data_IF_654699113242
#
_entry.id   IF_654699113242
#
_cell.length_a   1.000
_cell.length_b   1.000
_cell.length_c   1.000
_cell.angle_alpha   90.00
_cell.angle_beta   90.00
_cell.angle_gamma   90.00
#
_symmetry.space_group_name_H-M   'P 1'
#
loop_
_entity.id
_entity.type
_entity.pdbx_description
1 polymer ?
#
# COMPACT_ATOMS: atom_id res chain seq x y z
N UNK A 1 16.37 2.13 -5.74
CA UNK A 1 15.18 1.92 -7.45
C UNK A 1 13.93 1.68 -7.00
N UNK A 2 12.83 2.21 -7.55
CA UNK A 2 11.64 2.03 -7.57
C UNK A 2 10.83 0.67 -8.51
N UNK A 3 10.19 -0.35 -7.62
CA UNK A 3 9.92 -1.50 -8.36
C UNK A 3 7.62 -1.23 -7.92
N UNK A 4 7.50 -1.60 -8.89
CA UNK A 4 5.71 -1.54 -9.06
C UNK A 4 5.41 -2.88 -8.38
N UNK A 5 5.10 -2.79 -7.21
CA UNK A 5 4.74 -4.06 -6.45
C UNK A 5 2.87 -4.47 -6.68
N UNK A 6 2.11 -3.20 -6.96
CA UNK A 6 0.75 -3.49 -6.77
C UNK A 6 0.09 -2.43 -6.73
N UNK A 7 -1.47 -2.31 -6.39
CA UNK A 7 -2.41 -1.15 -6.34
C UNK A 7 -2.96 -1.04 -5.36
N UNK A 8 -3.48 0.24 -5.02
CA UNK A 8 -4.05 0.53 -3.47
C UNK A 8 -5.40 -0.13 -3.78
N UNK A 9 -5.63 -1.32 -2.88
CA UNK A 9 -7.71 -1.43 -3.50
C UNK A 9 -8.65 -0.97 -3.19
N UNK A 10 -7.95 0.07 -2.82
CA UNK A 10 -9.19 1.22 -1.62
C UNK A 10 -9.26 2.87 -2.73
N UNK A 11 -7.96 3.11 -2.79
CA UNK A 11 -7.62 4.22 -3.39
C UNK A 11 -7.33 4.14 -5.46
N UNK A 12 -7.00 3.04 -5.78
CA UNK A 12 -6.35 2.55 -6.69
C UNK A 12 -4.66 3.23 -7.34
N UNK A 13 -4.50 3.69 -6.20
CA UNK A 13 -2.75 4.93 -6.27
C UNK A 13 -1.87 3.04 -6.38
N UNK A 14 -1.17 3.70 -7.44
CA UNK A 14 0.10 2.68 -7.45
C UNK A 14 1.12 2.37 -6.34
N UNK A 15 1.10 1.04 -5.51
CA UNK A 15 2.51 1.19 -5.26
C UNK A 15 3.72 0.24 -5.34
N UNK A 16 4.48 1.24 -4.70
CA UNK A 16 5.81 1.14 -5.01
C UNK A 16 6.69 0.53 -4.28
N UNK A 17 7.96 -0.15 -4.38
CA UNK A 17 8.95 -0.77 -3.11
C UNK A 17 10.03 0.79 -3.87
N UNK A 18 10.88 1.27 -3.10
CA UNK A 18 11.53 1.85 -3.04
C UNK A 18 12.45 1.64 -2.17
N UNK A 19 13.92 1.12 -2.86
CA UNK A 19 14.83 0.41 -2.05
C UNK A 19 14.50 -0.35 -1.30
N UNK A 20 13.98 -1.63 -2.18
CA UNK A 20 13.56 -3.03 -0.74
C UNK A 20 12.84 -2.67 -0.09
N UNK A 21 12.22 -1.48 0.09
CA UNK A 21 11.14 -0.70 1.28
C UNK A 21 9.62 -0.91 0.41
N UNK A 22 8.50 -1.58 1.11
CA UNK A 22 7.46 -1.55 0.38
C UNK A 22 6.92 0.02 0.91
N UNK A 23 6.28 0.61 0.28
CA UNK A 23 5.24 1.88 0.45
C UNK A 23 3.52 1.56 0.21
N UNK A 24 3.33 0.60 1.77
CA UNK A 24 1.91 0.42 1.98
C UNK A 24 2.07 -0.50 2.72
N UNK A 25 0.65 -1.67 3.11
CA UNK A 25 0.42 -2.18 3.70
C UNK A 25 -0.57 -3.59 3.09
N UNK A 26 0.23 -4.47 3.46
CA UNK A 26 -0.36 -6.13 3.47
C UNK A 26 -1.14 -6.58 4.09
N UNK A 27 -3.17 -6.66 4.07
CA UNK A 27 -3.84 -6.84 5.05
C UNK A 27 -5.25 -7.55 4.41
N UNK A 28 -5.27 -9.37 4.78
CA UNK A 28 -6.46 -9.82 4.08
C UNK A 28 -6.02 -10.06 2.76
N UNK A 29 -4.71 -10.61 2.43
CA UNK A 29 -4.21 -10.56 0.78
C UNK A 29 -4.60 -9.66 0.00
N UNK A 30 -4.82 -8.14 0.41
CA UNK A 30 -5.43 -6.91 -0.34
C UNK A 30 -3.99 -6.09 -0.20
N UNK A 31 -3.87 -5.15 -0.52
CA UNK A 31 -2.57 -4.54 -0.61
C UNK A 31 -3.14 -2.68 -0.57
N UNK A 32 -2.47 -1.90 0.36
CA UNK A 32 -3.35 -0.75 0.75
C UNK A 32 -2.37 0.54 0.99
N UNK A 33 -2.81 1.36 0.48
CA UNK A 33 -1.53 2.49 0.88
C UNK A 33 -1.56 2.68 2.20
N UNK A 34 -0.31 3.64 2.89
CA UNK A 34 -0.43 3.99 4.22
C UNK A 34 -1.39 4.77 4.40
N UNK A 35 -2.10 6.06 3.65
CA UNK A 35 -3.06 6.48 4.13
C UNK A 35 -4.42 5.95 3.95
N UNK A 36 -4.68 5.17 3.33
CA UNK A 36 -5.69 4.06 3.61
C UNK A 36 -6.00 2.95 4.35
N UNK A 37 -4.94 2.63 5.09
CA UNK A 37 -4.67 1.95 6.32
C UNK A 37 -4.94 2.11 7.12
N UNK A 38 -3.71 3.76 7.44
CA UNK A 38 -4.57 4.70 8.70
C UNK A 38 -5.67 5.01 9.03
N UNK A 39 -6.33 5.02 8.15
CA UNK A 39 -8.03 5.58 7.90
C UNK A 39 -8.69 3.72 8.77
N UNK A 40 -8.20 2.97 8.36
CA UNK A 40 -8.86 1.91 8.65
C UNK A 40 -8.47 1.36 10.24
N UNK A 41 -7.24 1.85 10.94
CA UNK A 41 -6.93 1.82 12.01
C UNK A 41 -7.83 2.61 13.29
N UNK A 42 -8.19 3.69 12.58
CA UNK A 42 -8.65 4.93 13.43
C UNK A 42 -9.93 4.77 14.11
N UNK A 43 -11.08 3.54 13.33
CA UNK A 43 -12.06 3.17 14.00
C UNK A 43 -12.21 2.47 15.27
#
# INVERSE_FOLDING_TARGET
MQEKVGTCKNCGRTLYCMDGFFNGVKEDGATYCFECAEEKEKE
#
